data_IF_538667006217
#
_entry.id   IF_538667006217
#
_cell.length_a   1.000
_cell.length_b   1.000
_cell.length_c   1.000
_cell.angle_alpha   90.00
_cell.angle_beta   90.00
_cell.angle_gamma   90.00
#
_symmetry.space_group_name_H-M   'P 1'
#
loop_
_entity.id
_entity.type
_entity.pdbx_description
1 polymer ?
#
# COMPACT_ATOMS: atom_id res chain seq x y z
N UNK A 1 -16.23 11.09 -1.06
CA UNK A 1 -14.20 10.99 -0.44
C UNK A 1 -14.01 12.36 -1.32
N UNK A 2 -13.20 12.82 -0.40
CA UNK A 2 -12.64 14.04 -1.41
C UNK A 2 -11.03 13.72 -1.53
N UNK A 3 -10.95 14.40 -2.80
CA UNK A 3 -9.17 13.70 -3.33
C UNK A 3 -8.13 13.64 -2.49
N UNK A 4 -8.17 14.67 -1.29
CA UNK A 4 -6.80 15.21 0.14
C UNK A 4 -7.52 14.12 0.65
N UNK A 5 -8.17 13.15 1.03
CA UNK A 5 -8.53 11.90 1.76
C UNK A 5 -8.02 10.85 1.19
N UNK A 6 -8.35 10.51 -0.04
CA UNK A 6 -7.77 9.50 -0.86
C UNK A 6 -6.07 9.23 -0.90
N UNK A 7 -5.45 11.05 -1.30
CA UNK A 7 -3.87 11.08 -0.92
C UNK A 7 -3.02 10.73 0.15
N UNK A 8 -4.00 11.57 1.60
CA UNK A 8 -3.76 10.94 2.54
C UNK A 8 -3.47 9.26 3.33
N UNK A 9 -4.61 8.93 2.78
CA UNK A 9 -4.40 7.70 2.85
C UNK A 9 -3.71 6.58 1.87
N UNK A 10 -3.62 6.84 0.92
CA UNK A 10 -2.64 7.11 -0.20
C UNK A 10 -1.02 7.16 0.61
N UNK A 11 -0.69 7.96 0.90
CA UNK A 11 0.51 8.18 1.57
C UNK A 11 0.17 7.44 3.05
N UNK A 12 -0.17 7.11 3.81
CA UNK A 12 0.04 6.02 5.02
C UNK A 12 0.21 4.97 4.76
N UNK A 13 -0.78 4.14 3.38
CA UNK A 13 -0.44 2.72 2.58
C UNK A 13 0.72 2.57 2.54
N UNK A 14 1.77 3.67 1.57
CA UNK A 14 3.05 3.52 0.74
C UNK A 14 3.93 3.28 2.16
N UNK A 15 3.56 4.41 3.14
CA UNK A 15 4.46 4.26 4.60
C UNK A 15 4.36 3.04 5.18
N UNK A 16 3.10 2.66 5.13
CA UNK A 16 2.88 1.05 5.91
C UNK A 16 3.88 -0.37 5.13
N UNK A 17 3.30 0.42 3.45
CA UNK A 17 4.21 -0.89 3.04
C UNK A 17 5.80 -1.14 2.84
N UNK A 18 6.60 0.17 3.19
CA UNK A 18 7.51 0.29 3.45
C UNK A 18 8.06 -0.01 4.58
N UNK A 19 7.43 0.29 5.33
CA UNK A 19 7.96 -0.39 6.83
C UNK A 19 7.52 -1.57 7.19
N UNK A 20 6.67 -2.09 6.26
CA UNK A 20 6.57 -3.55 7.14
C UNK A 20 7.02 -4.70 5.69
N UNK A 21 6.88 -4.50 5.11
CA UNK A 21 7.42 -5.00 3.66
C UNK A 21 8.61 -4.67 3.14
N UNK A 22 9.04 -3.43 3.18
CA UNK A 22 10.29 -3.19 2.60
C UNK A 22 10.71 -2.60 1.63
N UNK A 23 8.85 -2.14 1.06
CA UNK A 23 8.78 -2.12 -0.11
C UNK A 23 9.77 -0.94 -0.71
N UNK A 24 10.05 -0.34 -1.40
CA UNK A 24 10.59 0.96 -1.75
C UNK A 24 8.82 1.26 -3.13
N UNK A 25 8.34 2.70 -2.48
CA UNK A 25 7.59 3.04 -3.04
C UNK A 25 7.82 4.81 -3.03
N UNK A 26 7.93 5.51 -4.06
CA UNK A 26 8.10 6.69 -4.54
C UNK A 26 6.78 7.73 -4.11
N UNK A 27 7.37 9.11 -3.44
CA UNK A 27 7.09 9.66 -2.59
C UNK A 27 6.23 10.53 -3.86
N UNK A 28 6.51 10.46 -4.72
CA UNK A 28 6.16 11.34 -6.27
C UNK A 28 4.83 10.91 -6.48
N UNK A 29 4.74 9.41 -6.06
CA UNK A 29 3.69 8.75 -6.86
C UNK A 29 1.91 8.96 -6.47
N UNK A 30 1.00 9.45 -7.74
CA UNK A 30 -0.69 9.55 -6.89
C UNK A 30 -1.21 8.20 -7.15
N UNK A 31 -1.90 8.26 -6.40
CA UNK A 31 -3.05 7.16 -6.24
C UNK A 31 -3.43 6.29 -7.48
N UNK A 32 -3.29 5.36 -7.89
CA UNK A 32 -4.31 4.45 -8.92
C UNK A 32 -4.17 3.27 -8.46
N UNK A 33 -5.45 2.79 -8.80
CA UNK A 33 -5.82 1.32 -8.44
C UNK A 33 -4.38 0.24 -9.11
N UNK A 34 -4.05 0.62 -10.27
CA UNK A 34 -3.02 -0.20 -10.72
C UNK A 34 -1.64 -0.30 -9.71
N UNK A 35 -0.88 0.99 -9.21
CA UNK A 35 -0.32 1.08 -8.34
C UNK A 35 -0.51 0.45 -7.21
N UNK A 36 -1.78 0.41 -6.75
CA UNK A 36 -2.07 -0.18 -5.20
C UNK A 36 -1.86 -1.83 -5.57
N UNK A 37 -2.55 -2.22 -6.70
CA UNK A 37 -2.69 -3.60 -6.65
C UNK A 37 -0.82 -4.10 -6.79
N UNK A 38 0.10 -3.41 -7.64
CA UNK A 38 1.41 -3.69 -7.57
C UNK A 38 1.71 -3.79 -6.02
N UNK A 39 1.51 -2.81 -5.47
CA UNK A 39 2.41 -2.63 -3.93
C UNK A 39 1.84 -3.74 -3.14
N UNK A 40 0.57 -4.05 -3.46
CA UNK A 40 0.04 -5.26 -2.68
C UNK A 40 0.37 -6.83 -2.93
N UNK A 41 0.58 -6.64 -4.33
CA UNK A 41 1.49 -7.89 -5.25
C UNK A 41 2.65 -8.07 -4.42
N UNK A 42 3.62 -6.90 -5.10
CA UNK A 42 5.37 -7.41 -4.31
C UNK A 42 5.03 -7.73 -2.50
N UNK A 43 3.89 -7.38 -1.73
CA UNK A 43 4.09 -7.81 -0.81
C UNK A 43 3.86 -8.95 -0.64
N UNK A 44 2.59 -9.65 -1.29
CA UNK A 44 2.51 -11.25 -1.27
C UNK A 44 3.59 -11.95 -1.67
N UNK A 45 4.26 -11.18 -2.80
CA UNK A 45 5.36 -12.16 -3.13
C UNK A 45 6.74 -12.29 -1.96
N UNK A 46 6.97 -11.20 -1.67
CA UNK A 46 8.04 -10.54 -0.35
C UNK A 46 7.54 -11.58 0.94
N UNK A 47 6.13 -11.57 1.24
CA UNK A 47 5.87 -11.87 2.98
C UNK A 47 4.67 -13.36 3.01
N UNK A 48 5.33 -14.33 1.13
CA UNK A 48 3.92 -15.35 1.27
C UNK A 48 2.77 -14.88 1.60
N UNK A 49 2.24 -14.08 1.96
CA UNK A 49 0.81 -14.17 2.72
C UNK A 49 -0.24 -13.55 1.10
N UNK A 50 -1.06 -13.75 2.06
CA UNK A 50 -2.50 -13.75 1.08
C UNK A 50 -3.03 -11.84 0.93
N UNK A 51 -2.98 -11.71 -0.29
CA UNK A 51 -3.50 -10.42 -0.54
C UNK A 51 -4.49 -9.75 0.41
N UNK A 52 -5.36 -10.41 1.03
CA UNK A 52 -6.57 -9.91 1.33
C UNK A 52 -5.74 -9.69 3.08
N UNK A 53 -5.03 -10.67 3.38
CA UNK A 53 -4.34 -10.36 4.55
C UNK A 53 -3.12 -9.02 4.86
N UNK A 54 -2.86 -9.19 3.10
CA UNK A 54 -2.02 -7.83 3.50
C UNK A 54 -2.79 -6.35 3.57
N UNK A 55 -3.94 -6.84 2.85
CA UNK A 55 -4.97 -5.25 3.11
C UNK A 55 -5.69 -4.94 4.09
N UNK A 56 -6.19 -6.40 4.81
CA UNK A 56 -6.72 -6.04 6.38
C UNK A 56 -5.56 -5.52 7.52
N UNK A 57 -3.94 -5.91 7.05
CA UNK A 57 -3.49 -5.39 7.96
C UNK A 57 -2.67 -4.05 7.92
N UNK A 58 -2.93 -3.46 6.23
CA UNK A 58 -2.30 -2.21 6.50
C UNK A 58 -3.56 -1.19 6.73
N UNK A 59 -4.81 -1.51 6.37
CA UNK A 59 -6.23 -1.12 6.83
C UNK A 59 -6.64 -0.88 8.67
N UNK A 60 -6.12 -1.70 9.16
CA UNK A 60 -6.04 -2.21 10.54
C UNK A 60 -5.01 -1.10 11.49
N UNK A 61 -4.08 -0.62 10.59
CA UNK A 61 -3.45 0.28 11.25
C UNK A 61 -3.13 1.61 11.45
#
# INVERSE_FOLDING_TARGET
MNSDQIKGKWNQFKGKMQQKYGIAVDDDETFSEGKYNELVGRAQEKSGESKEKIKREIESW
#
